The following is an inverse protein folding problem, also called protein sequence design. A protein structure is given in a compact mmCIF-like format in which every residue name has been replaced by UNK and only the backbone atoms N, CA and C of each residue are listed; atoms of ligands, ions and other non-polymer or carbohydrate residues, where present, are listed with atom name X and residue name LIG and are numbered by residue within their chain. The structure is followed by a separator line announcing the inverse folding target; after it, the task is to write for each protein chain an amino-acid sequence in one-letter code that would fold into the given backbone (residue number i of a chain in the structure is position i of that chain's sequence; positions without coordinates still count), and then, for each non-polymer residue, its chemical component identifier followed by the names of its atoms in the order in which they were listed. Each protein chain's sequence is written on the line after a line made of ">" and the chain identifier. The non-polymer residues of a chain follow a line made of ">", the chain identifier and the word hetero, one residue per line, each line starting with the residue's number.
data_IF_244962474878
#
_entry.id   IF_244962474878
#
_cell.length_a   1.000
_cell.length_b   1.000
_cell.length_c   1.000
_cell.angle_alpha   90.00
_cell.angle_beta   90.00
_cell.angle_gamma   90.00
#
_symmetry.space_group_name_H-M   'P 1'
#
loop_
_entity.id
_entity.type
_entity.pdbx_description
1 polymer ?
#
# COMPACT_ATOMS: atom_id res chain seq x y z
N UNK A 1 -0.34 12.15 -13.07
CA UNK A 1 -0.57 11.79 -12.10
C UNK A 1 -1.77 11.45 -11.25
N UNK A 2 -2.13 10.71 -10.65
CA UNK A 2 -3.23 10.06 -10.75
C UNK A 2 -3.31 9.27 -8.62
N UNK A 3 -4.41 10.16 -8.06
CA UNK A 3 -4.45 10.33 -6.31
C UNK A 3 -5.17 9.28 -6.35
N UNK A 4 -5.02 8.06 -5.64
CA UNK A 4 -6.77 7.28 -5.17
C UNK A 4 -6.38 7.15 -3.63
N UNK A 5 -7.91 7.60 -2.85
CA UNK A 5 -8.01 7.40 -1.80
C UNK A 5 -8.93 6.10 -1.60
N UNK A 6 -8.63 5.35 -0.77
CA UNK A 6 -9.27 3.78 -0.71
C UNK A 6 -10.38 3.19 -1.69
N UNK A 7 -9.56 3.14 -2.91
CA UNK A 7 -9.93 2.89 -4.03
C UNK A 7 -10.83 1.39 -4.54
N UNK A 8 -10.87 0.84 -3.61
CA UNK A 8 -11.62 -0.60 -3.23
C UNK A 8 -12.64 -0.94 -2.73
N UNK A 9 -12.78 0.28 -1.93
CA UNK A 9 -13.90 0.11 -0.67
C UNK A 9 -14.82 0.04 -1.02
N UNK A 10 -15.70 -1.61 -0.46
CA UNK A 10 -17.11 -1.90 -0.60
C UNK A 10 -17.04 -2.55 -1.87
N UNK A 11 -15.92 -3.44 -2.57
CA UNK A 11 -15.89 -3.83 -3.50
C UNK A 11 -15.60 -5.50 -3.45
N UNK A 12 -16.35 -6.73 -4.07
CA UNK A 12 -16.20 -7.58 -3.68
C UNK A 12 -14.14 -8.16 -4.06
N UNK A 13 -14.04 -8.92 -4.03
CA UNK A 13 -12.45 -9.54 -4.09
C UNK A 13 -12.25 -9.66 -4.96
N UNK A 14 -13.06 -9.92 -6.34
CA UNK A 14 -12.58 -10.37 -7.62
C UNK A 14 -12.76 -9.14 -8.23
N UNK A 15 -13.39 -8.37 -8.01
CA UNK A 15 -13.47 -6.92 -9.11
C UNK A 15 -12.45 -5.74 -7.98
N UNK A 16 -12.07 -6.04 -6.81
CA UNK A 16 -10.88 -5.14 -6.21
C UNK A 16 -8.95 -6.20 -7.04
N UNK A 17 -9.16 -6.54 -7.21
CA UNK A 17 -8.68 -7.84 -8.17
C UNK A 17 -8.08 -6.84 -9.67
N UNK A 18 -9.28 -7.00 -9.94
CA UNK A 18 -9.66 -6.34 -11.61
C UNK A 18 -8.50 -4.60 -11.80
N UNK A 19 -9.42 -4.43 -10.51
CA UNK A 19 -9.11 -2.41 -10.51
C UNK A 19 -7.71 -2.23 -10.18
N UNK A 20 -6.94 -3.13 -9.85
CA UNK A 20 -5.96 -3.43 -9.46
C UNK A 20 -4.97 -3.48 -10.37
N UNK A 21 -5.28 -4.42 -11.31
CA UNK A 21 -4.54 -4.99 -12.49
C UNK A 21 -4.96 -3.60 -13.35
N UNK A 22 -6.00 -2.70 -13.58
CA UNK A 22 -6.35 -1.56 -14.16
C UNK A 22 -4.97 -0.57 -13.96
N UNK A 23 -5.33 -0.29 -12.45
CA UNK A 23 -4.47 0.49 -11.82
C UNK A 23 -2.67 0.22 -12.10
N UNK A 24 -2.16 -0.59 -12.31
CA UNK A 24 -0.91 -1.48 -12.63
C UNK A 24 -0.94 -1.35 -13.72
N UNK A 25 -1.43 -1.39 -15.34
CA UNK A 25 -1.34 -0.97 -16.40
C UNK A 25 -1.25 0.63 -16.79
N UNK A 26 -2.46 1.10 -15.84
CA UNK A 26 -1.78 2.91 -15.82
C UNK A 26 -0.63 3.18 -15.50
N UNK A 27 0.00 2.66 -14.07
CA UNK A 27 1.28 2.91 -13.89
C UNK A 27 2.41 2.51 -14.95
N UNK A 28 2.25 1.30 -15.61
CA UNK A 28 3.14 1.14 -16.65
C UNK A 28 3.32 1.72 -17.85
N UNK A 29 2.29 2.41 -18.29
CA UNK A 29 1.55 3.11 -19.30
C UNK A 29 2.48 5.12 -19.01
N UNK A 30 3.85 4.76 -17.85
CA UNK A 30 4.27 6.31 -17.54
C UNK A 30 3.21 7.33 -16.61
N UNK A 31 2.16 6.50 -16.07
CA UNK A 31 1.35 7.81 -15.36
C UNK A 31 2.13 7.30 -13.68
N UNK A 32 2.14 8.24 -12.76
CA UNK A 32 2.56 8.25 -11.53
C UNK A 32 1.20 7.71 -10.89
N UNK A 33 1.43 6.82 -10.12
CA UNK A 33 -0.05 6.80 -9.26
C UNK A 33 0.48 6.49 -7.73
N UNK A 34 -0.09 7.40 -7.32
CA UNK A 34 -0.40 7.25 -5.59
C UNK A 34 -1.79 6.95 -5.24
N UNK A 35 -1.88 6.09 -4.16
CA UNK A 35 -3.11 5.19 -3.68
C UNK A 35 -2.48 5.20 -1.98
N UNK A 36 -3.53 5.66 -1.82
CA UNK A 36 -3.66 5.09 0.50
C UNK A 36 -4.62 3.81 0.21
N UNK A 37 -4.18 3.32 1.31
CA UNK A 37 -5.39 2.30 1.76
C UNK A 37 -4.53 1.63 3.12
N UNK A 38 -5.54 1.34 3.51
CA UNK A 38 -5.09 0.12 5.10
C UNK A 38 -4.68 -1.23 4.83
N UNK A 39 -4.66 -1.63 3.85
CA UNK A 39 -4.60 -2.93 3.00
C UNK A 39 -3.15 -2.88 3.05
N UNK A 40 -2.64 -3.33 3.95
CA UNK A 40 -1.00 -4.04 3.90
C UNK A 40 -0.77 -5.11 2.46
N UNK A 41 -1.35 -6.13 2.42
CA UNK A 41 -1.06 -7.21 1.22
C UNK A 41 -1.66 -6.32 0.11
N UNK A 42 -2.04 -5.84 -0.43
CA UNK A 42 -2.54 -4.96 -1.12
C UNK A 42 -1.31 -4.13 -1.77
N UNK A 43 -1.12 -3.32 -0.70
CA UNK A 43 0.20 -2.32 -0.54
C UNK A 43 1.41 -2.93 -0.71
N UNK A 44 1.58 -3.97 -0.72
CA UNK A 44 2.97 -4.64 -0.94
C UNK A 44 3.45 -5.62 -1.44
N UNK A 45 1.41 -5.40 -2.65
CA UNK A 45 1.02 -6.51 -3.83
C UNK A 45 1.86 -5.51 -5.00
N UNK A 46 1.09 -4.24 -5.03
CA UNK A 46 1.38 -3.69 -6.23
C UNK A 46 1.73 -1.94 -5.78
N UNK A 47 2.31 -1.98 -4.93
CA UNK A 47 3.64 -0.54 -5.13
C UNK A 47 4.93 -1.22 -4.77
N UNK A 48 5.57 0.01 -5.40
CA UNK A 48 7.13 -0.05 -5.91
C UNK A 48 7.27 0.62 -4.17
N UNK A 49 6.67 1.55 -3.62
CA UNK A 49 7.30 2.52 -2.50
C UNK A 49 6.18 2.47 -1.53
N UNK A 50 6.53 2.47 -0.65
CA UNK A 50 5.56 2.43 0.56
C UNK A 50 5.46 3.64 1.85
N UNK A 51 4.83 4.41 1.87
CA UNK A 51 4.29 5.57 2.73
C UNK A 51 4.02 5.00 3.93
N UNK A 52 4.21 4.82 4.88
CA UNK A 52 3.69 4.18 5.77
C UNK A 52 3.98 5.49 7.67
N UNK A 53 2.82 6.04 7.84
CA UNK A 53 2.44 6.75 8.94
C UNK A 53 1.76 6.33 9.98
N UNK A 54 2.74 6.85 10.98
CA UNK A 54 1.91 6.66 12.38
C UNK A 54 1.76 8.19 12.90
N UNK A 55 1.26 7.85 14.14
CA UNK A 55 0.98 9.28 15.13
C UNK A 55 2.61 9.87 16.01
N UNK A 56 3.74 8.57 15.75
CA UNK A 56 4.52 8.58 16.64
C UNK A 56 5.76 8.49 15.77
N UNK A 57 5.37 8.70 14.28
CA UNK A 57 6.43 8.40 13.51
C UNK A 57 6.21 7.85 11.56
N UNK A 58 6.91 8.11 10.60
CA UNK A 58 6.93 7.40 8.93
C UNK A 58 8.03 6.91 8.79
N UNK A 59 7.61 6.02 8.36
CA UNK A 59 8.78 5.43 6.99
C UNK A 59 8.06 5.99 5.57
N UNK A 60 9.14 6.06 4.47
CA UNK A 60 9.08 6.02 3.52
C UNK A 60 10.75 5.19 2.28
N UNK A 61 10.00 4.55 1.69
CA UNK A 61 11.57 3.91 0.83
C UNK A 61 10.14 2.96 0.21
N UNK A 62 11.32 1.83 -0.47
CA UNK A 62 11.33 0.67 -1.43
C UNK A 62 10.31 -0.30 -0.43
N UNK A 63 9.33 -1.10 -1.45
CA UNK A 63 8.85 -2.20 -0.42
C UNK A 63 10.08 -3.40 0.05
N UNK A 64 11.21 -3.73 -0.37
CA UNK A 64 11.96 -4.57 0.35
C UNK A 64 12.69 -3.66 1.39
N UNK A 65 13.08 -1.92 1.37
CA UNK A 65 13.13 -1.62 2.33
C UNK A 65 12.08 -1.86 3.89
N UNK A 66 10.82 -1.94 2.90
CA UNK A 66 9.59 -1.44 4.25
C UNK A 66 9.55 -2.57 5.22
N UNK A 67 9.73 -3.70 3.77
CA UNK A 67 9.66 -5.65 4.86
C UNK A 67 10.53 -5.54 5.87
N UNK A 68 12.08 -5.14 5.26
CA UNK A 68 12.82 -5.10 6.53
C UNK A 68 12.95 -3.98 7.77
N UNK A 69 11.97 -2.96 7.67
CA UNK A 69 12.05 -1.78 8.65
C UNK A 69 11.04 -2.58 9.80
N UNK A 70 11.22 -1.71 11.08
CA UNK A 70 9.90 -1.77 12.39
C UNK A 70 8.38 -2.06 12.15
N UNK A 71 8.18 -1.09 10.85
CA UNK A 71 6.72 -0.91 10.11
C UNK A 71 6.58 -2.06 9.97
N UNK A 72 6.88 -3.31 9.02
CA UNK A 72 6.11 -4.59 8.79
C UNK A 72 6.65 -5.41 10.17
N UNK A 73 7.35 -5.18 10.75
CA UNK A 73 6.85 -6.39 12.22
C UNK A 73 5.56 -5.34 12.90
N UNK A 74 5.41 -4.44 13.04
CA UNK A 74 4.53 -3.32 13.60
C UNK A 74 2.98 -4.23 13.12
N UNK A 75 2.87 -4.10 11.51
CA UNK A 75 1.86 -4.06 11.63
C UNK A 75 1.31 -5.68 10.88
N UNK A 76 2.90 -6.85 11.14
CA UNK A 76 1.89 -7.89 11.01
C UNK A 76 1.38 -8.73 12.12
N UNK A 77 1.54 -8.17 13.47
CA UNK A 77 1.32 -8.67 14.19
C UNK A 77 1.43 -8.57 15.75
N UNK A 78 1.96 -7.26 15.90
CA UNK A 78 2.51 -6.77 17.67
C UNK A 78 1.50 -5.49 18.34
N UNK A 79 0.99 -6.27 18.88
CA UNK A 79 1.12 -5.27 20.54
C UNK A 79 2.03 -4.18 20.67
N UNK A 80 1.77 -3.39 20.37
CA UNK A 80 3.25 -2.25 21.05
C UNK A 80 1.79 -1.70 21.84
N UNK A 81 1.77 -2.18 23.05
CA UNK A 81 1.95 -2.06 24.58
C UNK A 81 1.40 -2.42 25.78
N UNK A 82 2.05 -3.10 26.51
CA UNK A 82 2.54 -3.85 27.65
C UNK A 82 1.97 -2.42 28.81
#
# INVERSE_FOLDING_TARGET
>A
LLLLDEPVAGLDPIVTAELYELIDKINRSGVTVIMVTHDLTTALKYSRHILCMTEKDHFFGSREEFLKSRFASFMRGGEADA
#
